data_IF_926198808079
#
_entry.id   IF_926198808079
#
_cell.length_a   1.000
_cell.length_b   1.000
_cell.length_c   1.000
_cell.angle_alpha   90.00
_cell.angle_beta   90.00
_cell.angle_gamma   90.00
#
_symmetry.space_group_name_H-M   'P 1'
#
loop_
_entity.id
_entity.type
_entity.pdbx_description
1 polymer ?
#
# COMPACT_ATOMS: atom_id res chain seq x y z
N UNK A 1 4.53 50.64 -23.64
CA UNK A 1 5.75 50.85 -23.75
C UNK A 1 5.74 49.30 -22.79
N UNK A 2 6.06 48.46 -23.66
CA UNK A 2 6.58 47.12 -22.62
C UNK A 2 7.80 46.85 -21.64
N UNK A 3 7.42 46.48 -20.42
CA UNK A 3 8.87 46.56 -19.70
C UNK A 3 9.28 45.38 -20.03
N UNK A 4 10.55 45.62 -20.18
CA UNK A 4 11.89 45.16 -20.78
C UNK A 4 11.97 43.92 -19.42
N UNK A 5 11.42 42.34 -19.93
CA UNK A 5 11.66 41.48 -18.75
C UNK A 5 13.36 41.71 -18.83
N UNK A 6 13.79 42.27 -17.90
CA UNK A 6 15.15 41.46 -17.39
C UNK A 6 15.64 39.94 -17.34
N UNK A 7 16.80 39.71 -18.03
CA UNK A 7 16.71 38.03 -17.98
C UNK A 7 17.53 38.04 -16.70
N UNK A 8 17.31 37.07 -15.67
CA UNK A 8 18.16 37.32 -14.28
C UNK A 8 19.06 35.65 -14.55
N UNK A 9 18.31 34.45 -15.08
CA UNK A 9 18.57 33.26 -14.75
C UNK A 9 18.96 32.64 -16.15
N UNK A 10 19.68 32.96 -17.01
CA UNK A 10 19.70 32.70 -18.26
C UNK A 10 19.80 31.15 -18.60
N UNK A 11 20.19 30.27 -17.24
CA UNK A 11 20.56 28.76 -17.37
C UNK A 11 19.16 28.43 -17.51
N UNK A 12 18.31 28.69 -16.99
CA UNK A 12 16.86 28.41 -17.24
C UNK A 12 16.29 27.67 -18.45
N UNK A 13 16.62 29.41 -19.47
CA UNK A 13 16.31 28.71 -20.97
C UNK A 13 17.30 28.08 -21.68
N UNK A 14 18.39 27.75 -21.20
CA UNK A 14 19.09 26.14 -21.58
C UNK A 14 18.04 25.05 -21.27
N UNK A 15 17.30 25.13 -20.03
CA UNK A 15 16.89 24.01 -19.16
C UNK A 15 15.83 23.71 -20.27
N UNK A 16 14.92 24.91 -21.07
CA UNK A 16 13.75 24.80 -21.69
C UNK A 16 13.81 23.13 -22.91
N UNK A 17 15.31 23.30 -23.63
CA UNK A 17 15.39 22.60 -24.43
C UNK A 17 14.60 20.57 -24.09
N UNK A 18 15.12 20.44 -22.69
CA UNK A 18 14.93 19.30 -22.28
C UNK A 18 13.64 18.68 -22.25
N UNK A 19 12.39 19.62 -22.39
CA UNK A 19 11.02 19.23 -21.93
C UNK A 19 10.29 19.85 -23.22
N UNK A 20 9.33 18.67 -23.39
CA UNK A 20 8.27 18.78 -24.71
C UNK A 20 6.81 19.39 -23.98
N UNK A 21 6.54 19.55 -22.73
CA UNK A 21 5.70 19.80 -22.34
C UNK A 21 5.18 21.62 -21.72
N UNK A 22 4.63 22.17 -22.84
CA UNK A 22 4.41 23.49 -22.67
C UNK A 22 4.54 23.86 -21.71
N UNK A 23 3.81 23.30 -20.40
CA UNK A 23 3.98 23.83 -19.36
C UNK A 23 4.71 23.67 -18.35
N UNK A 24 5.68 23.02 -18.76
CA UNK A 24 7.01 22.81 -18.43
C UNK A 24 7.97 23.80 -18.66
N UNK A 25 7.95 24.09 -20.13
CA UNK A 25 8.53 24.80 -20.81
C UNK A 25 8.32 26.51 -20.44
N UNK A 26 7.37 26.81 -19.97
CA UNK A 26 6.89 28.08 -19.24
C UNK A 26 6.72 28.42 -18.00
N UNK A 27 7.42 27.54 -17.09
CA UNK A 27 7.73 27.40 -15.97
C UNK A 27 9.28 27.42 -15.88
N UNK A 28 10.07 27.51 -16.77
CA UNK A 28 11.40 27.45 -16.90
C UNK A 28 11.72 28.70 -17.66
N UNK A 29 10.49 29.57 -18.48
CA UNK A 29 10.84 30.37 -19.01
C UNK A 29 10.98 31.58 -17.97
N UNK A 30 9.72 31.16 -17.07
CA UNK A 30 9.26 32.20 -15.84
C UNK A 30 10.68 32.28 -15.20
N UNK A 31 10.82 31.19 -14.53
CA UNK A 31 11.97 31.30 -13.72
C UNK A 31 13.35 31.43 -14.18
N UNK A 32 13.70 32.08 -15.56
CA UNK A 32 14.77 32.66 -16.30
C UNK A 32 14.73 34.31 -16.02
N UNK A 33 13.23 34.66 -15.56
CA UNK A 33 12.90 35.75 -15.96
C UNK A 33 12.69 36.58 -14.20
N UNK A 34 12.68 35.38 -13.27
CA UNK A 34 13.01 35.30 -12.06
C UNK A 34 11.31 34.98 -11.55
N UNK A 35 10.58 34.85 -12.26
CA UNK A 35 9.23 34.37 -11.41
C UNK A 35 9.28 32.92 -10.95
N UNK A 36 9.17 32.81 -9.84
CA UNK A 36 8.98 31.55 -9.16
C UNK A 36 7.57 30.99 -9.50
N UNK A 37 7.41 29.73 -9.79
CA UNK A 37 5.92 29.36 -9.55
C UNK A 37 4.82 29.38 -7.75
N UNK A 38 3.54 29.75 -8.20
CA UNK A 38 2.90 29.82 -7.03
C UNK A 38 3.56 28.83 -5.67
N UNK A 39 3.65 30.03 -4.87
CA UNK A 39 3.99 29.56 -3.55
C UNK A 39 5.80 28.93 -3.58
N UNK A 40 6.51 29.46 -4.10
CA UNK A 40 8.26 29.18 -4.08
C UNK A 40 8.57 30.92 -4.42
N UNK A 41 9.92 31.07 -4.36
CA UNK A 41 10.25 32.47 -4.00
C UNK A 41 12.03 32.41 -4.32
N UNK A 42 12.14 33.43 -5.26
CA UNK A 42 13.75 32.99 -5.17
C UNK A 42 14.19 34.10 -4.06
N UNK A 43 15.49 33.86 -3.45
CA UNK A 43 16.23 35.01 -2.37
C UNK A 43 17.33 34.67 -2.61
N UNK A 44 18.57 35.42 -2.74
CA UNK A 44 19.49 35.20 -2.39
C UNK A 44 20.40 34.30 -3.54
N UNK A 45 19.92 34.10 -5.09
CA UNK A 45 19.79 33.21 -5.89
C UNK A 45 19.68 31.49 -5.54
N UNK A 46 18.78 31.52 -4.44
CA UNK A 46 18.11 30.56 -3.91
C UNK A 46 17.04 30.20 -4.32
N UNK A 47 16.21 29.31 -4.89
CA UNK A 47 14.78 28.59 -5.38
C UNK A 47 13.94 28.21 -3.60
N UNK A 48 13.67 28.87 -3.14
CA UNK A 48 13.00 28.61 -1.41
C UNK A 48 11.66 28.12 -1.42
N UNK A 49 10.84 27.27 -0.70
CA UNK A 49 9.25 26.91 -0.67
C UNK A 49 9.47 27.04 0.79
N UNK A 50 8.03 27.31 1.65
CA UNK A 50 8.62 27.31 3.30
C UNK A 50 6.65 26.86 3.66
N UNK A 51 6.47 25.89 3.03
CA UNK A 51 5.19 25.32 3.45
C UNK A 51 5.43 24.32 4.37
N UNK A 52 4.74 24.32 5.10
CA UNK A 52 5.01 23.36 6.42
C UNK A 52 4.96 22.02 5.90
N UNK A 53 6.21 21.12 6.14
CA UNK A 53 6.02 20.05 5.24
C UNK A 53 6.67 19.59 4.21
N UNK A 54 6.70 20.98 3.25
CA UNK A 54 7.29 20.69 1.69
C UNK A 54 8.11 22.08 1.73
N UNK A 55 8.86 22.43 3.15
CA UNK A 55 10.12 22.87 3.10
C UNK A 55 11.18 23.03 2.25
N UNK A 56 11.85 23.42 1.38
CA UNK A 56 12.79 23.45 0.57
C UNK A 56 13.85 24.60 0.36
N UNK A 57 15.21 24.85 -0.13
CA UNK A 57 16.20 25.32 -0.23
C UNK A 57 17.20 25.19 -1.42
N UNK A 58 17.28 25.83 -2.54
CA UNK A 58 17.61 25.23 -3.75
C UNK A 58 18.88 26.25 -4.28
N UNK A 59 20.18 26.08 -4.10
CA UNK A 59 20.70 27.06 -4.63
C UNK A 59 20.90 26.58 -6.38
N UNK A 60 20.66 28.24 -7.10
CA UNK A 60 20.80 27.81 -8.66
C UNK A 60 22.29 28.32 -8.65
N UNK A 61 23.04 27.19 -9.02
CA UNK A 61 24.49 27.14 -9.38
C UNK A 61 24.32 26.98 -11.05
N UNK A 62 25.36 27.80 -11.98
CA UNK A 62 25.78 27.18 -12.85
C UNK A 62 25.90 25.72 -12.87
N UNK A 63 25.53 24.92 -13.10
CA UNK A 63 25.77 23.12 -13.42
C UNK A 63 25.04 23.22 -15.03
N UNK A 64 25.68 22.04 -15.73
CA UNK A 64 24.99 21.17 -16.46
C UNK A 64 23.14 21.26 -16.98
N UNK A 65 22.94 22.37 -17.73
CA UNK A 65 21.50 22.46 -18.14
C UNK A 65 21.29 20.91 -18.17
N UNK A 66 21.16 20.10 -18.23
CA UNK A 66 20.34 18.59 -18.17
C UNK A 66 20.30 18.56 -16.57
N UNK A 67 21.30 18.61 -16.11
CA UNK A 67 21.63 18.30 -14.64
C UNK A 67 20.23 18.97 -13.65
N UNK A 68 20.54 20.64 -13.96
CA UNK A 68 20.01 21.68 -13.45
C UNK A 68 18.14 21.19 -13.56
N UNK A 69 17.55 21.15 -14.72
CA UNK A 69 16.18 20.82 -15.68
C UNK A 69 16.23 19.56 -14.88
N UNK A 70 16.53 18.55 -14.47
CA UNK A 70 15.94 17.39 -13.82
C UNK A 70 16.38 17.25 -11.76
N UNK A 71 17.11 18.23 -11.70
CA UNK A 71 17.09 18.25 -10.27
C UNK A 71 15.75 19.46 -10.02
N UNK A 72 15.57 20.72 -10.82
CA UNK A 72 14.27 21.44 -10.59
C UNK A 72 12.83 20.59 -10.58
N UNK A 73 12.88 19.82 -11.95
CA UNK A 73 12.11 19.61 -11.95
C UNK A 73 11.41 18.59 -11.24
N UNK A 74 12.50 17.13 -10.81
CA UNK A 74 12.10 16.63 -9.50
C UNK A 74 11.54 17.29 -8.24
N UNK A 75 12.62 18.58 -7.98
CA UNK A 75 12.30 19.38 -6.96
C UNK A 75 10.55 19.94 -6.82
N UNK A 76 10.53 20.46 -7.91
CA UNK A 76 8.72 20.70 -8.23
C UNK A 76 7.55 19.51 -8.42
N UNK A 77 8.07 18.55 -8.87
CA UNK A 77 7.12 17.79 -9.24
C UNK A 77 7.19 16.94 -7.81
N UNK A 78 8.35 16.68 -7.23
CA UNK A 78 8.24 15.96 -5.63
C UNK A 78 7.43 16.24 -4.54
N UNK A 79 8.50 17.83 -4.30
CA UNK A 79 8.13 18.34 -3.49
C UNK A 79 7.10 19.70 -3.21
N UNK A 80 6.93 19.72 -4.11
CA UNK A 80 5.58 20.95 -4.82
C UNK A 80 4.67 20.45 -4.80
N UNK A 81 4.42 19.22 -5.40
CA UNK A 81 3.37 18.34 -6.11
C UNK A 81 2.82 19.12 -7.75
N UNK A 82 3.76 20.17 -8.14
CA UNK A 82 3.52 20.59 -9.43
C UNK A 82 3.61 19.79 -10.26
N UNK A 83 2.58 18.97 -11.24
CA UNK A 83 1.95 18.57 -12.47
C UNK A 83 1.37 19.67 -13.38
N UNK A 84 1.61 19.12 -14.45
CA UNK A 84 1.07 19.09 -15.93
C UNK A 84 -0.35 18.37 -15.94
N UNK A 85 -1.12 18.83 -17.01
CA UNK A 85 -2.17 18.24 -16.95
C UNK A 85 -2.13 17.09 -17.65
N UNK A 86 -0.92 16.22 -18.26
CA UNK A 86 -0.66 14.80 -18.98
C UNK A 86 -0.47 14.42 -17.29
N UNK A 87 0.64 14.91 -16.65
CA UNK A 87 1.04 14.30 -15.75
C UNK A 87 -0.19 13.75 -14.75
N UNK A 88 -1.42 14.74 -14.19
CA UNK A 88 -2.57 14.40 -13.77
C UNK A 88 -3.22 13.08 -14.21
N UNK A 89 -3.55 13.28 -15.59
CA UNK A 89 -4.27 12.62 -16.06
C UNK A 89 -3.59 10.34 -16.07
N UNK A 90 -2.38 11.08 -16.20
CA UNK A 90 -1.44 9.53 -15.77
C UNK A 90 -1.53 9.07 -13.93
N UNK A 91 -1.22 9.77 -13.40
CA UNK A 91 -1.56 9.57 -11.76
C UNK A 91 -3.05 9.46 -11.66
N UNK A 92 -3.79 9.94 -11.86
CA UNK A 92 -5.18 9.35 -12.26
C UNK A 92 -5.83 7.79 -12.64
N UNK A 93 -4.84 7.97 -14.21
CA UNK A 93 -4.47 6.42 -14.54
C UNK A 93 -4.49 5.35 -13.68
N UNK A 94 -3.00 5.56 -13.13
CA UNK A 94 -2.64 4.83 -12.30
C UNK A 94 -3.17 4.34 -10.80
N UNK A 95 -3.95 5.52 -10.51
CA UNK A 95 -4.69 5.28 -9.57
C UNK A 95 -5.96 4.20 -9.44
N UNK A 96 -6.38 4.38 -10.59
CA UNK A 96 -7.75 3.69 -11.07
C UNK A 96 -6.80 2.14 -11.31
N UNK A 97 -6.32 2.33 -11.82
CA UNK A 97 -5.40 0.56 -12.27
C UNK A 97 -5.26 0.07 -11.22
N UNK A 98 -4.92 0.69 -9.97
CA UNK A 98 -4.19 0.48 -8.61
C UNK A 98 -5.52 -0.46 -8.18
N UNK A 99 -6.44 0.35 -7.99
CA UNK A 99 -8.20 0.00 -7.77
C UNK A 99 -8.45 -1.10 -7.84
N UNK A 100 -8.24 -1.01 -9.37
CA UNK A 100 -8.64 -2.78 -9.85
C UNK A 100 -7.69 -3.56 -9.82
N UNK A 101 -6.36 -3.95 -9.26
CA UNK A 101 -5.68 -4.47 -8.89
C UNK A 101 -5.71 -5.18 -7.22
N UNK A 102 -6.25 -3.77 -6.11
CA UNK A 102 -7.08 -3.97 -5.48
C UNK A 102 -8.05 -5.14 -5.17
N UNK A 103 -9.47 -5.14 -6.08
CA UNK A 103 -10.75 -5.81 -6.46
C UNK A 103 -10.18 -7.02 -6.39
N UNK A 104 -8.95 -7.48 -7.03
CA UNK A 104 -8.72 -9.00 -7.66
C UNK A 104 -7.97 -9.30 -6.85
N UNK A 105 -7.52 -8.70 -5.60
CA UNK A 105 -6.41 -8.85 -4.22
C UNK A 105 -7.98 -9.33 -3.46
N UNK A 106 -9.00 -8.88 -3.32
CA UNK A 106 -10.26 -8.70 -2.50
C UNK A 106 -11.28 -9.87 -3.49
N UNK A 107 -10.94 -10.75 -3.91
CA UNK A 107 -12.40 -12.15 -4.88
C UNK A 107 -11.53 -12.77 -3.49
N UNK A 108 -10.98 -13.11 -2.98
CA UNK A 108 -11.13 -14.32 -2.15
C UNK A 108 -10.30 -14.23 -0.36
N UNK A 109 -11.30 -14.49 0.46
CA UNK A 109 -10.63 -14.43 1.91
C UNK A 109 -9.24 -14.80 2.05
N UNK A 110 -8.47 -16.03 1.46
CA UNK A 110 -7.26 -15.96 1.73
C UNK A 110 -6.45 -15.17 1.14
N UNK A 111 -6.29 -14.26 -0.13
CA UNK A 111 -5.79 -13.15 -1.22
C UNK A 111 -5.76 -11.90 0.01
N UNK A 112 -6.74 -12.07 1.15
CA UNK A 112 -6.16 -10.32 1.97
C UNK A 112 -5.32 -11.16 2.85
N UNK A 113 -4.01 -10.24 2.89
CA UNK A 113 -2.66 -10.79 3.57
C UNK A 113 -2.99 -9.27 4.64
N UNK A 114 -3.15 -8.50 4.58
CA UNK A 114 -3.42 -7.61 5.45
C UNK A 114 -4.19 -7.50 6.57
N UNK A 115 -4.01 -7.65 7.91
CA UNK A 115 -4.72 -7.82 9.17
C UNK A 115 -5.78 -7.36 9.64
N UNK A 116 -5.48 -5.82 9.45
CA UNK A 116 -6.21 -4.63 9.54
C UNK A 116 -8.01 -4.92 8.59
N UNK A 117 -7.47 -5.28 6.94
CA UNK A 117 -8.50 -5.22 6.21
C UNK A 117 -9.28 -6.66 6.87
N UNK A 118 -9.16 -8.14 7.21
CA UNK A 118 -9.88 -8.72 7.88
C UNK A 118 -10.64 -8.24 9.04
N UNK A 119 -9.54 -7.92 9.94
CA UNK A 119 -10.64 -7.13 11.36
C UNK A 119 -11.80 -6.15 10.85
N UNK A 120 -11.31 -5.28 9.67
CA UNK A 120 -12.79 -4.61 9.67
C UNK A 120 -13.81 -5.40 8.47
N UNK A 121 -13.52 -6.20 7.81
CA UNK A 121 -14.50 -7.30 6.82
C UNK A 121 -15.24 -8.29 8.35
N UNK A 122 -15.01 -8.75 9.15
CA UNK A 122 -15.46 -8.90 10.01
C UNK A 122 -16.01 -8.66 10.54
N UNK A 123 -15.98 -7.13 11.14
CA UNK A 123 -16.78 -5.80 11.84
C UNK A 123 -18.18 -5.69 11.37
N UNK A 124 -17.61 -5.53 9.85
CA UNK A 124 -18.62 -5.61 8.88
C UNK A 124 -20.03 -6.43 8.91
N UNK A 125 -19.23 -7.73 8.92
CA UNK A 125 -20.17 -9.28 8.70
C UNK A 125 -20.73 -9.42 10.14
N UNK A 126 -20.33 -8.55 11.45
CA UNK A 126 -21.01 -8.66 12.60
C UNK A 126 -22.07 -7.63 12.84
N UNK A 127 -21.90 -6.67 12.06
CA UNK A 127 -23.37 -5.52 11.89
C UNK A 127 -24.14 -6.38 10.99
N UNK A 128 -23.75 -6.91 9.67
CA UNK A 128 -25.03 -7.49 8.94
C UNK A 128 -25.61 -8.25 9.81
N UNK A 129 -25.14 -8.93 10.50
CA UNK A 129 -25.62 -10.52 11.59
C UNK A 129 -26.63 -9.64 12.60
N UNK A 130 -26.50 -8.65 12.73
CA UNK A 130 -27.28 -7.31 14.27
C UNK A 130 -28.04 -7.76 13.53
N UNK A 131 -28.08 -6.93 12.25
CA UNK A 131 -29.55 -6.12 11.64
C UNK A 131 -30.42 -7.44 11.46
N UNK A 132 -29.64 -8.10 10.41
CA UNK A 132 -30.33 -9.65 10.32
C UNK A 132 -31.21 -9.92 11.35
N UNK A 133 -30.06 -10.36 12.42
CA UNK A 133 -30.92 -11.70 13.22
C UNK A 133 -31.72 -10.63 14.35
N UNK A 134 -31.74 -9.17 14.45
CA UNK A 134 -32.28 -8.60 15.46
C UNK A 134 -31.10 -8.79 16.63
N UNK A 135 -29.97 -8.54 16.24
CA UNK A 135 -28.89 -9.18 17.99
C UNK A 135 -28.85 -7.37 18.84
N UNK A 136 -28.73 -7.66 19.99
CA UNK A 136 -28.33 -6.67 20.73
C UNK A 136 -26.81 -6.38 20.28
N UNK A 137 -26.17 -5.24 21.09
CA UNK A 137 -24.89 -4.81 20.95
C UNK A 137 -24.00 -5.65 21.92
N UNK A 138 -24.63 -6.09 23.28
CA UNK A 138 -23.76 -6.84 23.48
C UNK A 138 -23.80 -8.52 23.18
N UNK A 139 -24.27 -9.23 22.29
CA UNK A 139 -24.56 -9.81 21.41
C UNK A 139 -23.55 -10.23 20.18
N UNK A 140 -23.53 -8.50 19.53
CA UNK A 140 -22.70 -8.35 18.59
C UNK A 140 -21.54 -8.05 19.05
N UNK A 141 -20.87 -7.68 20.13
CA UNK A 141 -19.85 -7.65 20.68
C UNK A 141 -19.01 -9.27 20.83
N UNK A 142 -20.10 -10.14 21.65
CA UNK A 142 -19.80 -11.14 21.80
C UNK A 142 -19.24 -11.98 20.56
N UNK A 143 -20.19 -11.69 19.48
CA UNK A 143 -20.08 -12.71 18.09
C UNK A 143 -18.46 -11.89 17.25
N UNK A 144 -18.40 -10.91 17.63
CA UNK A 144 -16.75 -10.04 17.14
C UNK A 144 -15.73 -10.79 17.99
N UNK A 145 -15.98 -11.13 19.44
CA UNK A 145 -14.79 -10.95 20.06
C UNK A 145 -14.62 -13.17 19.85
N UNK A 146 -15.66 -13.37 19.53
CA UNK A 146 -15.57 -15.12 19.44
C UNK A 146 -15.45 -15.69 18.04
N UNK A 147 -15.93 -14.47 17.06
CA UNK A 147 -14.78 -14.82 15.54
C UNK A 147 -13.56 -14.78 16.14
N UNK A 148 -13.18 -13.56 16.52
CA UNK A 148 -11.92 -13.43 16.44
C UNK A 148 -10.77 -14.43 17.05
N UNK A 149 -11.31 -15.12 18.57
CA UNK A 149 -10.68 -15.66 19.21
C UNK A 149 -10.63 -16.93 18.86
N UNK A 150 -11.42 -17.69 17.99
CA UNK A 150 -12.02 -18.97 17.30
C UNK A 150 -10.93 -18.77 16.08
N UNK A 151 -10.66 -17.31 15.62
CA UNK A 151 -9.65 -17.53 14.09
C UNK A 151 -8.05 -17.53 15.00
N UNK A 152 -7.92 -17.13 16.18
CA UNK A 152 -6.67 -16.77 16.57
C UNK A 152 -6.05 -18.14 17.28
N UNK A 153 -7.25 -19.08 17.61
CA UNK A 153 -6.77 -20.84 18.21
C UNK A 153 -7.39 -21.76 16.98
N UNK A 154 -7.29 -21.20 15.61
CA UNK A 154 -7.63 -21.63 14.33
C UNK A 154 -8.83 -22.81 14.60
N UNK A 155 -9.40 -22.69 15.29
CA UNK A 155 -10.91 -23.19 15.16
C UNK A 155 -11.81 -22.86 14.07
N UNK A 156 -11.53 -21.54 13.60
CA UNK A 156 -12.01 -21.40 11.92
C UNK A 156 -10.75 -20.35 11.65
N UNK A 157 -10.67 -21.44 10.41
CA UNK A 157 -9.71 -21.36 9.16
C UNK A 157 -10.61 -20.41 8.02
N UNK A 158 -9.62 -20.47 7.17
CA UNK A 158 -9.88 -19.59 5.51
C UNK A 158 -10.57 -20.26 4.90
N UNK A 159 -10.27 -21.59 5.30
CA UNK A 159 -11.68 -22.79 4.49
C UNK A 159 -13.26 -22.34 5.14
N UNK A 160 -13.41 -22.07 6.24
CA UNK A 160 -14.58 -21.76 7.15
C UNK A 160 -15.27 -20.25 6.61
N UNK A 161 -15.07 -19.55 6.00
CA UNK A 161 -15.33 -18.06 5.96
C UNK A 161 -15.47 -18.15 4.41
N UNK A 162 -17.04 -17.92 4.27
CA UNK A 162 -17.48 -17.91 2.95
C UNK A 162 -17.24 -16.33 2.30
N UNK A 163 -16.82 -15.77 1.35
CA UNK A 163 -16.23 -14.70 1.01
C UNK A 163 -16.38 -13.95 -0.63
N UNK A 164 -17.38 -13.41 -0.76
CA UNK A 164 -18.08 -13.33 -2.48
C UNK A 164 -17.75 -11.25 -2.26
N UNK A 165 -17.54 -11.18 -3.40
CA UNK A 165 -17.48 -9.36 -4.08
C UNK A 165 -17.10 -9.13 -2.81
N UNK A 166 -16.53 -9.02 -2.09
CA UNK A 166 -15.73 -7.71 -0.97
C UNK A 166 -16.54 -8.13 0.40
N UNK A 167 -17.61 -9.43 0.50
CA UNK A 167 -18.28 -9.10 1.63
C UNK A 167 -18.32 -10.52 2.48
N UNK A 168 -18.05 -11.20 3.49
CA UNK A 168 -18.48 -12.61 4.38
C UNK A 168 -19.79 -13.06 4.37
N UNK A 169 -20.15 -13.44 3.45
CA UNK A 169 -21.17 -14.37 3.42
C UNK A 169 -22.23 -14.97 4.66
N UNK A 170 -20.79 -16.11 4.92
CA UNK A 170 -21.11 -16.67 5.92
C UNK A 170 -19.54 -17.37 6.40
N UNK A 171 -20.32 -17.75 7.94
CA UNK A 171 -18.92 -18.26 8.72
C UNK A 171 -19.60 -19.67 9.24
N UNK A 172 -18.57 -20.79 8.36
CA UNK A 172 -19.30 -22.17 8.84
C UNK A 172 -18.77 -21.99 10.11
N UNK A 173 -19.81 -22.74 11.16
CA UNK A 173 -20.15 -23.40 12.42
C UNK A 173 -20.29 -22.22 13.55
N UNK A 174 -20.77 -21.12 12.73
CA UNK A 174 -21.39 -20.11 13.86
C UNK A 174 -23.09 -19.90 12.74
N UNK A 175 -24.12 -20.28 13.91
CA UNK A 175 -25.64 -19.94 13.44
C UNK A 175 -26.45 -18.78 13.99
N UNK A 176 -27.59 -18.85 13.80
CA UNK A 176 -28.14 -17.73 14.41
C UNK A 176 -29.65 -18.60 14.64
N UNK A 177 -30.07 -18.60 15.81
CA UNK A 177 -31.39 -18.78 15.48
C UNK A 177 -32.29 -17.98 17.07
N UNK A 178 -33.44 -17.65 17.11
CA UNK A 178 -34.47 -16.88 17.73
C UNK A 178 -33.67 -15.72 18.42
N UNK A 179 -32.88 -14.99 17.63
CA UNK A 179 -31.99 -13.67 18.15
C UNK A 179 -30.92 -14.06 18.82
N UNK A 180 -30.42 -15.44 18.90
CA UNK A 180 -29.23 -15.81 19.66
C UNK A 180 -28.16 -16.26 18.51
N UNK A 181 -26.88 -16.19 19.18
CA UNK A 181 -25.48 -16.54 18.32
C UNK A 181 -25.39 -18.11 18.64
N UNK A 182 -25.54 -18.70 18.10
CA UNK A 182 -24.81 -20.79 18.34
C UNK A 182 -24.12 -20.54 17.70
N UNK A 183 -22.66 -21.64 18.32
CA UNK A 183 -21.49 -21.44 17.72
C UNK A 183 -21.55 -23.26 17.99
N UNK A 184 -21.19 -23.65 16.74
CA UNK A 184 -21.53 -25.21 16.95
C UNK A 184 -20.10 -26.00 16.92
N UNK A 185 -18.73 -24.97 17.00
CA UNK A 185 -17.62 -25.74 16.99
C UNK A 185 -17.38 -25.33 18.20
N UNK A 186 -16.49 -26.75 19.25
CA UNK A 186 -16.14 -26.22 20.61
C UNK A 186 -14.80 -25.52 20.42
N UNK A 187 -15.16 -24.31 20.89
CA UNK A 187 -13.59 -23.50 21.01
C UNK A 187 -12.68 -23.61 21.88
N UNK A 188 -12.76 -24.81 22.57
CA UNK A 188 -12.02 -25.73 23.35
C UNK A 188 -11.13 -26.52 23.33
N UNK A 189 -12.07 -27.28 21.98
CA UNK A 189 -11.52 -28.90 22.28
C UNK A 189 -10.96 -28.50 20.67
N UNK A 190 -9.57 -28.17 21.10
CA UNK A 190 -7.97 -28.05 20.29
C UNK A 190 -7.70 -29.09 19.74
N UNK A 191 -7.97 -30.95 19.88
CA UNK A 191 -8.59 -32.03 19.47
C UNK A 191 -8.27 -32.19 18.06
N UNK A 192 -9.80 -31.33 17.16
CA UNK A 192 -9.82 -32.01 16.27
C UNK A 192 -8.91 -30.51 14.51
N UNK A 193 -7.74 -30.26 15.13
CA UNK A 193 -6.96 -29.64 14.08
C UNK A 193 -5.24 -30.01 14.22
N UNK A 194 -4.98 -31.29 14.89
CA UNK A 194 -3.86 -31.99 14.90
C UNK A 194 -4.36 -33.55 14.62
N UNK A 195 -4.77 -33.18 12.95
CA UNK A 195 -4.27 -34.08 11.70
C UNK A 195 -2.85 -34.52 12.10
N UNK A 196 -2.50 -35.50 12.84
CA UNK A 196 -1.09 -35.44 12.53
C UNK A 196 -1.24 -36.13 11.08
N UNK A 197 -0.80 -35.00 9.86
CA UNK A 197 -0.04 -35.88 8.68
C UNK A 197 1.09 -36.66 9.78
N UNK A 198 0.99 -38.32 9.43
CA UNK A 198 1.82 -39.20 9.75
C UNK A 198 2.51 -38.87 8.07
N UNK A 199 3.12 -37.78 8.90
CA UNK A 199 4.31 -37.69 6.99
C UNK A 199 5.54 -39.22 6.76
N UNK A 200 4.27 -39.91 6.37
CA UNK A 200 4.85 -41.09 6.09
C UNK A 200 6.24 -40.87 4.67
N UNK A 201 7.23 -41.03 5.27
CA UNK A 201 8.13 -40.78 3.99
C UNK A 201 8.73 -39.37 3.64
N UNK A 202 8.76 -38.17 4.62
CA UNK A 202 10.19 -37.56 4.34
C UNK A 202 11.33 -38.04 4.86
N UNK A 203 12.03 -38.13 4.42
CA UNK A 203 13.59 -38.30 4.66
C UNK A 203 14.00 -37.52 5.91
N UNK A 204 14.38 -37.86 6.54
CA UNK A 204 14.82 -37.03 8.14
C UNK A 204 16.00 -36.82 7.88
N UNK A 205 16.85 -35.56 8.18
CA UNK A 205 17.71 -35.10 8.03
C UNK A 205 18.96 -35.66 8.96
N UNK A 206 18.90 -36.56 9.88
CA UNK A 206 19.15 -38.09 9.89
C UNK A 206 19.69 -39.08 9.10
N UNK A 207 18.96 -39.20 8.01
CA UNK A 207 19.00 -40.19 7.05
C UNK A 207 19.51 -39.33 6.31
N UNK A 208 20.08 -38.52 6.28
CA UNK A 208 21.07 -38.07 5.34
C UNK A 208 22.73 -38.30 5.56
N UNK A 209 22.87 -38.43 6.78
CA UNK A 209 23.88 -38.31 8.24
C UNK A 209 25.31 -39.04 7.35
N UNK A 210 24.86 -40.40 7.47
CA UNK A 210 25.78 -41.38 7.21
C UNK A 210 26.43 -41.08 5.21
N UNK A 211 25.83 -40.51 5.15
CA UNK A 211 25.87 -40.04 3.36
C UNK A 211 26.99 -39.14 3.74
N UNK A 212 26.97 -38.13 4.76
CA UNK A 212 27.45 -36.81 4.74
C UNK A 212 29.00 -37.38 5.63
N UNK A 213 29.20 -38.02 6.41
CA UNK A 213 30.31 -38.55 7.41
C UNK A 213 31.30 -38.76 6.24
N UNK A 214 30.51 -40.13 5.67
CA UNK A 214 31.15 -40.88 4.02
C UNK A 214 31.96 -39.40 3.35
N UNK A 215 30.88 -38.86 3.18
CA UNK A 215 31.45 -37.65 1.91
C UNK A 215 32.74 -37.05 2.67
N UNK A 216 32.88 -36.68 3.96
CA UNK A 216 33.81 -35.94 4.35
C UNK A 216 34.90 -37.08 4.90
N UNK A 217 34.61 -38.36 4.77
CA UNK A 217 36.05 -39.50 5.30
C UNK A 217 36.62 -39.32 4.10
N UNK A 218 36.29 -39.30 2.83
CA UNK A 218 36.71 -39.31 1.53
C UNK A 218 37.24 -37.88 1.13
N UNK A 219 37.31 -36.84 2.06
CA UNK A 219 37.77 -35.88 1.53
C UNK A 219 39.41 -35.65 2.11
N UNK A 220 39.11 -36.20 3.34
CA UNK A 220 40.49 -36.30 4.51
C UNK A 220 41.08 -37.48 4.85
N UNK A 221 40.94 -38.57 3.36
CA UNK A 221 42.20 -39.59 3.17
C UNK A 221 42.67 -38.96 1.55
#
# INVERSE_FOLDING_TARGET
MGIKKELIYPVFLECCVFTEDNFWQNIFEDLAYGKSPYGTYINKDCLCCNYKKKEFNYLIERKNPEQLYNEIYELLCNKLGLLSKKQKIMKKLELTNMEENLKDCMQSWNNIKIKNIKDLLIQKYVISMREKYGLTMKQAKYLHSTIFTAMVFKVITNKDIKFKDGIITNIDGIDFVKRQIIVKRDLYNIQHNFIPQIILDKKLMFDLWDKYITKIAKLTS
#
